data_IF_671850063945
#
_entry.id   IF_671850063945
#
_cell.length_a   1.000
_cell.length_b   1.000
_cell.length_c   1.000
_cell.angle_alpha   90.00
_cell.angle_beta   90.00
_cell.angle_gamma   90.00
#
_symmetry.space_group_name_H-M   'P 1'
#
loop_
_entity.id
_entity.type
_entity.pdbx_description
1 polymer ?
#
# COMPACT_ATOMS: atom_id res chain seq x y z
N UNK A 1 14.94 1.61 -3.53
CA UNK A 1 14.04 0.40 -4.63
C UNK A 1 13.07 0.58 -5.07
N UNK A 2 12.65 0.18 -6.60
CA UNK A 2 11.52 0.18 -6.90
C UNK A 2 11.17 -1.02 -7.37
N UNK A 3 10.44 -1.88 -6.88
CA UNK A 3 9.55 -2.70 -7.22
C UNK A 3 8.12 -2.56 -8.25
N UNK A 4 8.58 -3.11 -9.88
CA UNK A 4 7.43 -2.47 -10.63
C UNK A 4 6.79 -3.92 -10.73
N UNK A 5 5.19 -3.88 -10.64
CA UNK A 5 4.59 -5.51 -11.28
C UNK A 5 4.18 -4.86 -12.42
N UNK A 6 4.44 -5.45 -13.69
CA UNK A 6 3.50 -5.01 -15.02
C UNK A 6 2.89 -6.12 -15.60
N UNK A 7 2.37 -5.15 -16.07
CA UNK A 7 0.57 -5.72 -16.64
C UNK A 7 -0.65 -5.55 -15.58
N UNK A 8 -1.81 -6.00 -16.27
CA UNK A 8 -3.00 -6.24 -15.19
C UNK A 8 -2.83 -7.72 -14.67
N UNK A 9 -2.96 -7.22 -13.59
CA UNK A 9 -3.06 -8.24 -12.29
C UNK A 9 -5.10 -8.35 -11.87
N UNK A 10 -5.57 -9.16 -11.24
CA UNK A 10 -6.47 -9.32 -10.61
C UNK A 10 -6.11 -9.02 -9.21
N UNK A 11 -6.96 -8.85 -7.96
CA UNK A 11 -6.39 -9.54 -7.09
C UNK A 11 -5.63 -10.21 -6.46
N UNK A 12 -5.93 -11.21 -6.90
CA UNK A 12 -5.28 -13.00 -6.33
C UNK A 12 -3.84 -12.45 -7.00
N UNK A 13 -3.97 -12.45 -7.78
CA UNK A 13 -2.18 -12.15 -9.11
C UNK A 13 -1.80 -11.14 -8.07
N UNK A 14 -2.13 -9.81 -7.70
CA UNK A 14 -1.48 -8.71 -7.12
C UNK A 14 -0.86 -9.29 -5.68
N UNK A 15 -1.37 -9.98 -4.93
CA UNK A 15 -1.42 -10.67 -3.70
C UNK A 15 -0.17 -11.97 -3.95
N UNK A 16 -0.40 -12.54 -4.88
CA UNK A 16 0.65 -13.65 -5.21
C UNK A 16 1.89 -12.94 -5.60
N UNK A 17 1.97 -11.88 -5.94
CA UNK A 17 3.69 -11.42 -6.74
C UNK A 17 4.06 -10.70 -5.44
N UNK A 18 3.22 -9.86 -4.76
CA UNK A 18 3.75 -8.99 -3.60
C UNK A 18 4.23 -9.76 -2.63
N UNK A 19 3.87 -11.08 -1.95
CA UNK A 19 4.59 -12.22 -1.24
C UNK A 19 5.28 -12.76 -1.75
N UNK A 20 5.77 -12.56 -2.99
CA UNK A 20 7.22 -13.59 -3.34
C UNK A 20 7.72 -12.58 -3.68
N UNK A 21 7.66 -11.17 -3.84
CA UNK A 21 8.42 -10.16 -3.91
C UNK A 21 8.91 -10.41 -2.20
N UNK A 22 8.16 -10.40 -1.10
CA UNK A 22 8.61 -10.27 0.73
C UNK A 22 9.46 -11.61 0.72
N UNK A 23 8.73 -13.12 0.29
CA UNK A 23 9.37 -14.02 0.05
C UNK A 23 11.03 -13.99 -0.48
N UNK A 24 11.19 -13.60 -1.34
CA UNK A 24 12.77 -13.30 -1.74
C UNK A 24 13.47 -12.26 -0.87
N UNK A 25 12.87 -11.40 -0.07
CA UNK A 25 13.67 -10.49 1.01
C UNK A 25 14.37 -11.28 1.89
N UNK A 26 13.38 -12.22 2.13
CA UNK A 26 13.27 -13.05 3.13
C UNK A 26 14.52 -14.47 3.35
N UNK A 27 14.38 -14.75 2.15
CA UNK A 27 14.59 -15.97 1.75
C UNK A 27 16.39 -15.75 1.07
N UNK A 28 16.12 -14.75 0.41
CA UNK A 28 17.51 -14.84 -0.95
C UNK A 28 18.46 -13.81 -0.58
N UNK A 29 17.66 -12.82 0.75
CA UNK A 29 18.36 -11.73 1.17
C UNK A 29 18.42 -11.50 2.57
N UNK A 30 18.49 -11.97 3.61
CA UNK A 30 17.92 -12.33 4.91
C UNK A 30 17.60 -11.42 5.41
N UNK A 31 16.76 -10.46 4.85
CA UNK A 31 16.11 -9.21 5.37
C UNK A 31 15.16 -9.12 6.15
N UNK A 32 15.45 -9.06 7.48
CA UNK A 32 14.85 -9.23 8.93
C UNK A 32 13.61 -8.60 9.30
N UNK A 33 13.51 -7.24 8.62
CA UNK A 33 12.61 -6.45 8.86
C UNK A 33 12.27 -5.11 7.78
N UNK A 34 11.62 -4.73 7.59
CA UNK A 34 10.57 -3.19 7.03
C UNK A 34 11.49 -2.19 7.48
N UNK A 35 11.11 -0.88 7.41
CA UNK A 35 11.61 -0.02 7.98
C UNK A 35 10.03 0.74 7.28
N UNK A 36 9.69 0.53 5.85
CA UNK A 36 8.86 1.52 4.92
C UNK A 36 9.17 0.72 3.86
N UNK A 37 7.53 0.94 3.22
CA UNK A 37 7.13 0.96 2.01
C UNK A 37 6.12 1.87 1.37
N UNK A 38 6.89 2.25 -0.17
CA UNK A 38 6.09 3.03 -0.84
C UNK A 38 5.35 2.17 -1.87
N UNK A 39 3.91 2.06 -2.17
CA UNK A 39 3.18 1.36 -2.91
C UNK A 39 2.01 2.72 -3.96
N UNK A 40 3.02 2.30 -5.14
CA UNK A 40 2.10 3.00 -6.13
C UNK A 40 1.51 2.61 -7.00
N UNK A 41 -0.11 2.63 -7.05
CA UNK A 41 -1.11 1.57 -7.82
C UNK A 41 -2.31 3.02 -8.36
N UNK A 42 -2.12 2.10 -9.73
CA UNK A 42 -2.89 2.53 -11.11
C UNK A 42 -3.75 1.70 -10.99
N UNK A 43 -5.46 2.31 -11.04
CA UNK A 43 -6.90 1.88 -10.73
C UNK A 43 -7.10 1.49 -11.92
N UNK A 44 -7.79 0.51 -12.75
CA UNK A 44 -8.59 0.03 -13.77
C UNK A 44 -10.06 -0.04 -13.18
N UNK A 45 -11.15 0.71 -14.18
CA UNK A 45 -12.43 0.07 -14.10
C UNK A 45 -13.02 -1.50 -14.55
N UNK A 46 -13.93 -1.97 -14.81
CA UNK A 46 -14.28 -3.05 -15.07
C UNK A 46 -14.17 -3.19 -16.97
N UNK A 47 -13.72 -1.88 -17.75
CA UNK A 47 -13.74 -1.56 -19.20
C UNK A 47 -12.46 -1.30 -18.91
N UNK A 48 -11.39 -1.60 -18.36
CA UNK A 48 -9.88 -1.07 -18.44
C UNK A 48 -9.15 -0.16 -18.18
N UNK A 49 -10.28 0.74 -18.12
CA UNK A 49 -9.58 2.47 -17.61
C UNK A 49 -9.42 2.80 -16.83
N UNK A 50 -8.51 3.93 -16.62
CA UNK A 50 -7.60 4.17 -15.39
C UNK A 50 -8.96 5.31 -14.64
N UNK A 51 -8.39 4.74 -13.24
CA UNK A 51 -9.73 5.33 -12.57
C UNK A 51 -8.77 6.21 -11.23
N UNK A 52 -9.64 7.62 -10.65
CA UNK A 52 -9.53 8.14 -9.37
C UNK A 52 -10.07 7.92 -8.59
N UNK A 53 -9.82 7.24 -7.29
CA UNK A 53 -10.93 7.59 -6.32
C UNK A 53 -10.87 9.15 -5.84
N UNK A 54 -12.10 9.39 -5.76
CA UNK A 54 -12.73 10.96 -5.09
C UNK A 54 -12.87 10.84 -3.56
N UNK A 55 -12.32 11.54 -2.89
CA UNK A 55 -13.36 11.81 -1.59
C UNK A 55 -14.67 12.74 -1.87
N UNK A 56 -15.43 11.80 -1.49
CA UNK A 56 -16.96 12.50 -2.12
C UNK A 56 -17.37 13.74 -0.84
N UNK A 57 -16.96 14.28 -0.06
CA UNK A 57 -16.59 14.95 0.87
C UNK A 57 -15.59 16.51 -0.28
N UNK A 58 -14.82 16.72 -0.16
CA UNK A 58 -14.05 17.25 -0.84
C UNK A 58 -13.86 17.12 -2.61
N UNK A 59 -14.12 16.58 -2.74
CA UNK A 59 -14.77 16.56 -4.32
C UNK A 59 -12.49 16.53 -4.60
N UNK A 60 -11.93 16.05 -3.90
CA UNK A 60 -10.58 15.90 -4.38
C UNK A 60 -10.05 14.52 -4.39
N UNK A 61 -9.18 14.13 -5.51
CA UNK A 61 -9.03 12.85 -5.89
C UNK A 61 -8.04 12.37 -4.56
N UNK A 62 -8.15 10.70 -3.61
CA UNK A 62 -6.81 11.05 -2.86
C UNK A 62 -6.00 10.19 -3.87
N UNK A 63 -4.71 10.94 -2.95
CA UNK A 63 -3.17 10.79 -3.40
C UNK A 63 -2.67 10.07 -2.82
N UNK A 64 -3.29 9.78 -2.07
CA UNK A 64 -2.04 8.71 -0.63
C UNK A 64 -2.89 8.31 0.57
N UNK A 65 -2.75 6.63 0.46
CA UNK A 65 -3.32 5.77 1.56
C UNK A 65 -2.19 5.62 2.42
N UNK A 66 -2.28 6.05 3.64
CA UNK A 66 -0.96 5.85 4.88
C UNK A 66 -1.52 4.78 5.44
N UNK A 67 -0.96 3.58 5.63
CA UNK A 67 -1.28 2.54 6.74
C UNK A 67 -0.46 2.48 7.15
N UNK A 68 -1.03 2.57 8.81
CA UNK A 68 0.18 2.77 10.09
C UNK A 68 -0.23 1.10 10.61
N UNK A 69 0.77 0.55 11.13
CA UNK A 69 1.22 -0.09 12.25
C UNK A 69 0.48 0.75 13.39
N UNK A 70 -0.45 0.05 14.41
CA UNK A 70 -1.31 0.46 15.39
C UNK A 70 -0.30 0.84 16.22
N UNK A 71 -0.39 2.28 17.32
CA UNK A 71 0.83 2.21 17.79
C UNK A 71 1.99 2.86 17.21
N UNK A 72 1.86 3.43 16.37
CA UNK A 72 2.73 4.22 15.22
C UNK A 72 2.14 5.43 14.54
N UNK A 73 1.08 5.80 14.70
CA UNK A 73 0.02 6.57 14.14
C UNK A 73 0.27 8.36 14.69
N UNK A 74 1.46 8.67 14.04
CA UNK A 74 1.69 10.25 14.11
C UNK A 74 2.00 10.98 15.72
N UNK A 75 1.86 10.06 16.51
CA UNK A 75 2.97 10.47 17.75
C UNK A 75 3.55 9.56 18.50
N UNK A 76 5.04 9.90 19.33
CA UNK A 76 5.62 8.95 19.36
C UNK A 76 4.34 8.27 20.81
N UNK A 77 4.04 6.55 20.89
CA UNK A 77 4.23 5.52 22.02
C UNK A 77 3.67 4.47 21.91
N UNK A 78 4.35 3.23 22.22
CA UNK A 78 4.52 1.93 21.77
C UNK A 78 3.10 1.30 22.47
N UNK A 79 2.62 0.58 21.75
CA UNK A 79 1.67 -0.28 22.35
C UNK A 79 1.80 -1.70 21.43
N UNK A 80 0.92 -2.72 21.76
CA UNK A 80 1.25 -3.82 20.57
C UNK A 80 -0.12 -3.78 19.40
N UNK A 81 0.61 -4.39 18.39
CA UNK A 81 0.02 -3.86 16.87
C UNK A 81 -1.23 -4.49 16.38
N UNK A 82 -2.01 -3.80 16.35
CA UNK A 82 -3.11 -4.21 15.06
C UNK A 82 -2.71 -3.49 13.75
N UNK A 83 -3.26 -3.58 12.52
CA UNK A 83 -2.80 -2.52 11.42
C UNK A 83 -3.96 -2.00 11.10
N UNK A 84 -3.78 -0.31 10.86
CA UNK A 84 -4.94 0.19 10.22
C UNK A 84 -4.57 1.28 8.81
N UNK A 85 -5.87 0.83 8.15
CA UNK A 85 -5.88 2.00 6.89
C UNK A 85 -6.24 3.38 7.47
N UNK A 86 -5.55 4.62 7.35
CA UNK A 86 -5.91 5.87 7.61
C UNK A 86 -6.04 6.44 6.09
N UNK A 87 -6.82 7.46 6.07
CA UNK A 87 -6.63 8.03 4.58
C UNK A 87 -6.49 10.02 4.91
N UNK A 88 -5.48 10.05 4.93
CA UNK A 88 -5.40 11.72 4.86
C UNK A 88 -5.95 12.34 3.34
N UNK A 89 -6.76 13.57 3.99
CA UNK A 89 -7.27 14.07 2.34
C UNK A 89 -6.97 15.42 2.54
N UNK A 90 -6.24 15.73 3.68
CA UNK A 90 -5.60 17.38 3.95
C UNK A 90 -4.89 18.07 3.16
N UNK A 91 -4.67 18.98 2.26
CA UNK A 91 -3.84 19.95 1.90
C UNK A 91 -4.29 21.01 2.57
#
# INVERSE_FOLDING_TARGET
MDIILQGEHNEHETLESLERVLQLFKERYHIQGYREIHLTVTLLDDQGEDVELIDTATKEPYRIFKVYREGYELTERRGVPVLRLVVDNTN
#
